data_IF_042661380553
#
_entry.id   IF_042661380553
#
_cell.length_a   1.000
_cell.length_b   1.000
_cell.length_c   1.000
_cell.angle_alpha   90.00
_cell.angle_beta   90.00
_cell.angle_gamma   90.00
#
_symmetry.space_group_name_H-M   'P 1'
#
loop_
_entity.id
_entity.type
_entity.pdbx_description
1 polymer ?
#
# COMPACT_ATOMS: atom_id res chain seq x y z
N UNK A 1 27.64 5.04 29.87
CA UNK A 1 27.29 4.00 29.27
C UNK A 1 25.80 3.59 29.50
N UNK A 2 24.88 4.25 29.07
CA UNK A 2 23.07 4.12 29.33
C UNK A 2 22.71 2.81 28.74
N UNK A 3 23.03 1.69 29.18
CA UNK A 3 22.04 0.62 28.44
C UNK A 3 20.47 0.49 28.67
N UNK A 4 19.82 1.26 28.04
CA UNK A 4 18.24 1.78 28.02
C UNK A 4 17.84 0.55 27.70
N UNK A 5 16.59 -0.10 27.92
CA UNK A 5 16.83 -1.49 27.37
C UNK A 5 15.93 -1.39 25.99
N UNK A 6 16.43 -2.15 25.20
CA UNK A 6 15.29 -3.02 23.73
C UNK A 6 14.36 -3.50 24.27
N UNK A 7 13.19 -2.41 24.51
CA UNK A 7 12.10 -3.19 25.00
C UNK A 7 11.12 -3.98 24.16
N UNK A 8 11.37 -5.30 24.06
CA UNK A 8 11.16 -6.72 22.92
C UNK A 8 10.22 -6.58 23.24
N UNK A 9 8.84 -6.03 23.68
CA UNK A 9 7.20 -6.22 24.37
C UNK A 9 6.69 -7.60 22.91
N UNK A 10 7.15 -8.44 23.21
CA UNK A 10 6.57 -9.40 22.11
C UNK A 10 5.17 -9.14 21.62
N UNK A 11 5.14 -8.82 20.41
CA UNK A 11 3.52 -8.48 19.86
C UNK A 11 2.97 -10.00 20.24
N UNK A 12 1.56 -9.22 20.59
CA UNK A 12 0.22 -11.13 20.76
C UNK A 12 0.20 -11.05 19.66
N UNK A 13 0.29 -12.40 18.79
CA UNK A 13 -0.14 -12.93 17.57
C UNK A 13 -1.47 -13.11 17.81
N UNK A 14 -2.26 -12.29 16.63
CA UNK A 14 -3.18 -12.12 16.45
C UNK A 14 -3.71 -13.86 15.42
N UNK A 15 -5.24 -14.47 15.02
CA UNK A 15 -5.29 -15.68 14.82
C UNK A 15 -5.48 -14.87 13.13
N UNK A 16 -5.69 -13.71 12.86
CA UNK A 16 -5.67 -13.26 11.33
C UNK A 16 -3.94 -12.70 11.11
N UNK A 17 -3.50 -13.43 11.27
CA UNK A 17 -2.28 -12.57 10.98
C UNK A 17 -1.68 -13.09 9.85
N UNK A 18 -1.48 -14.50 9.44
CA UNK A 18 -1.31 -15.22 8.13
C UNK A 18 -2.21 -14.61 6.89
N UNK A 19 -3.30 -13.66 7.34
CA UNK A 19 -4.20 -13.42 6.21
C UNK A 19 -3.40 -12.45 4.92
N UNK A 20 -3.43 -12.94 4.12
CA UNK A 20 -2.61 -12.47 2.74
C UNK A 20 -3.92 -11.01 2.53
N UNK A 21 -3.31 -9.57 2.60
CA UNK A 21 -4.13 -8.85 2.30
C UNK A 21 -3.56 -8.11 0.70
N UNK A 22 -2.37 -8.22 0.49
CA UNK A 22 -1.44 -7.65 -0.76
C UNK A 22 -1.56 -9.43 -1.33
N UNK A 23 -2.10 -9.36 -2.27
CA UNK A 23 -2.01 -10.71 -3.19
C UNK A 23 -0.88 -10.11 -4.72
N UNK A 24 -0.48 -8.93 -4.14
CA UNK A 24 0.41 -8.81 -5.86
C UNK A 24 2.02 -8.93 -5.34
N UNK A 25 2.24 -8.39 -3.55
CA UNK A 25 3.48 -8.69 -3.46
C UNK A 25 3.84 -9.50 -1.84
N UNK A 26 2.25 -10.58 -1.76
CA UNK A 26 2.09 -11.61 -1.46
C UNK A 26 2.43 -10.73 0.67
N UNK A 27 1.51 -9.53 0.93
CA UNK A 27 1.72 -8.90 2.21
C UNK A 27 0.43 -9.38 3.29
N UNK A 28 1.27 -10.03 3.85
CA UNK A 28 -0.30 -10.22 5.51
C UNK A 28 -0.58 -9.43 6.33
N UNK A 29 -1.38 -9.61 6.85
CA UNK A 29 -2.07 -8.68 7.72
C UNK A 29 -1.20 -8.43 9.15
N UNK A 30 -0.28 -9.99 9.55
CA UNK A 30 0.88 -9.55 10.40
C UNK A 30 1.97 -8.70 9.79
N UNK A 31 2.25 -8.46 8.27
CA UNK A 31 3.50 -7.55 8.65
C UNK A 31 3.17 -6.13 8.49
N UNK A 32 1.55 -5.83 8.07
CA UNK A 32 1.23 -4.69 8.12
C UNK A 32 1.04 -3.95 9.43
N UNK A 33 0.48 -5.06 10.88
CA UNK A 33 0.19 -4.81 12.43
C UNK A 33 1.61 -4.45 12.87
N UNK A 34 3.08 -5.38 11.82
CA UNK A 34 4.40 -5.03 11.84
C UNK A 34 5.23 -3.50 12.18
N UNK A 35 4.67 -2.90 11.12
CA UNK A 35 4.95 -1.56 10.39
C UNK A 35 4.06 -0.51 11.67
N UNK A 36 2.76 -0.92 11.61
CA UNK A 36 2.28 -0.58 12.94
C UNK A 36 2.93 0.09 14.22
N UNK A 37 3.05 -1.10 14.25
CA UNK A 37 3.82 -1.20 15.71
C UNK A 37 4.96 -0.60 16.06
N UNK A 38 5.75 -0.69 14.72
CA UNK A 38 7.16 0.10 14.45
C UNK A 38 7.02 1.83 14.86
N UNK A 39 5.57 2.37 14.99
CA UNK A 39 5.46 3.80 15.09
C UNK A 39 4.72 4.17 13.71
N UNK A 40 4.74 3.42 12.51
CA UNK A 40 4.27 4.10 11.45
C UNK A 40 3.19 4.10 11.33
N UNK A 41 2.73 5.27 10.87
CA UNK A 41 1.07 5.69 11.39
C UNK A 41 0.50 6.67 10.06
N UNK A 42 1.71 6.21 8.98
CA UNK A 42 0.74 6.94 7.52
C UNK A 42 0.94 6.32 6.16
N UNK A 43 -0.40 6.49 5.58
CA UNK A 43 -0.80 5.10 4.69
C UNK A 43 0.50 4.86 3.86
N UNK A 44 1.55 6.20 3.23
CA UNK A 44 2.50 6.51 2.05
C UNK A 44 4.08 5.69 3.34
N UNK A 45 3.78 5.74 4.50
CA UNK A 45 4.63 4.96 5.70
C UNK A 45 4.75 3.31 4.91
N UNK A 46 3.54 3.03 5.89
CA UNK A 46 3.51 1.29 5.07
C UNK A 46 3.63 0.88 4.18
N UNK A 47 3.18 1.50 2.79
CA UNK A 47 3.34 0.92 1.76
C UNK A 47 4.66 1.29 1.34
N UNK A 48 6.21 2.02 1.42
CA UNK A 48 7.18 2.25 2.10
C UNK A 48 7.80 0.80 2.54
N UNK A 49 7.39 0.60 3.75
CA UNK A 49 7.96 -0.33 5.20
C UNK A 49 7.65 -1.79 4.17
N UNK A 50 6.07 -2.13 3.87
CA UNK A 50 5.67 -3.93 3.56
C UNK A 50 5.83 -3.46 2.00
N UNK A 51 5.53 -2.91 0.96
CA UNK A 51 5.31 -2.40 -0.28
C UNK A 51 4.33 -3.04 -0.51
N UNK A 52 2.98 -3.12 0.13
CA UNK A 52 1.56 -3.59 0.00
C UNK A 52 1.55 -2.24 -1.08
N UNK A 53 0.34 -2.50 -1.87
CA UNK A 53 -0.06 -1.77 -2.93
C UNK A 53 1.13 -1.20 -4.37
N UNK A 54 2.57 -1.44 -4.07
CA UNK A 54 3.03 -1.13 -5.44
C UNK A 54 3.51 -2.21 -6.54
N UNK A 55 2.55 -3.38 -6.12
CA UNK A 55 2.42 -4.54 -7.22
C UNK A 55 1.80 -4.27 -8.49
N UNK A 56 1.96 -5.08 -9.53
CA UNK A 56 0.86 -5.28 -10.61
C UNK A 56 -0.60 -4.28 -10.68
N UNK A 57 -1.03 -4.58 -9.50
CA UNK A 57 -2.51 -4.11 -9.51
C UNK A 57 -2.34 -2.64 -8.37
N UNK A 58 -1.52 -2.10 -8.32
CA UNK A 58 -1.56 -1.04 -7.88
C UNK A 58 -2.15 -0.50 -6.96
N UNK A 59 -2.01 -1.25 -6.05
CA UNK A 59 -2.77 -1.24 -4.47
C UNK A 59 -4.52 -0.63 -4.68
N UNK A 60 -5.21 -1.53 -5.88
CA UNK A 60 -6.73 -1.22 -6.06
C UNK A 60 -7.15 -2.24 -5.14
N UNK A 61 -6.76 -3.41 -4.61
CA UNK A 61 -7.59 -4.37 -3.70
C UNK A 61 -7.31 -4.46 -2.36
N UNK A 62 -5.79 -3.99 -1.95
CA UNK A 62 -5.08 -3.93 -0.75
C UNK A 62 -5.07 -2.93 -0.20
N UNK A 63 -5.97 -1.54 -0.94
CA UNK A 63 -5.38 -0.14 -0.57
C UNK A 63 -6.08 0.72 0.37
N UNK A 64 -7.62 0.40 0.46
CA UNK A 64 -8.40 0.91 1.15
C UNK A 64 -8.20 0.02 2.23
N UNK A 65 -7.81 -1.32 2.45
CA UNK A 65 -8.06 -2.47 3.99
C UNK A 65 -6.53 -1.13 4.40
N UNK A 66 -5.84 -1.54 3.97
CA UNK A 66 -4.42 -0.22 4.51
C UNK A 66 -5.05 0.83 5.14
N UNK A 67 -5.71 1.47 4.83
CA UNK A 67 -5.71 2.92 5.14
C UNK A 67 -6.51 2.61 6.13
N UNK A 68 -7.54 1.57 6.25
CA UNK A 68 -8.96 1.37 7.13
C UNK A 68 -7.86 0.78 8.49
N UNK A 69 -6.50 -0.10 7.96
CA UNK A 69 -5.88 -0.29 9.58
C UNK A 69 -4.98 0.73 9.79
N UNK A 70 -4.52 1.52 9.40
CA UNK A 70 -3.89 2.93 9.51
C UNK A 70 -5.04 3.53 10.44
N UNK A 71 -5.93 3.91 10.29
CA UNK A 71 -6.90 4.75 10.74
C UNK A 71 -7.07 4.11 12.04
N UNK A 72 -7.63 3.15 11.75
CA UNK A 72 -7.51 2.27 13.49
C UNK A 72 -6.95 2.64 14.48
N UNK A 73 -5.58 2.55 13.82
CA UNK A 73 -4.51 2.51 14.74
C UNK A 73 -4.28 3.74 15.24
N UNK A 74 -3.83 4.67 14.43
CA UNK A 74 -3.92 6.43 14.72
C UNK A 74 -5.26 6.64 15.44
N UNK A 75 -6.22 6.25 15.74
CA UNK A 75 -7.56 6.56 16.75
C UNK A 75 -8.06 7.24 15.88
N UNK A 76 -8.30 8.06 14.84
CA UNK A 76 -8.73 8.62 13.73
C UNK A 76 -9.78 8.25 13.25
N UNK A 77 -11.10 9.32 12.62
CA UNK A 77 -12.19 9.20 12.19
C UNK A 77 -11.81 7.91 10.98
N UNK A 78 -12.44 6.87 10.64
CA UNK A 78 -12.31 6.42 9.12
C UNK A 78 -13.06 6.99 7.98
N UNK A 79 -12.48 8.50 8.07
CA UNK A 79 -13.67 9.27 7.04
C UNK A 79 -12.81 9.27 5.72
N UNK A 80 -13.14 8.57 4.74
CA UNK A 80 -12.37 8.85 3.57
C UNK A 80 -11.93 9.99 2.90
N UNK A 81 -12.86 10.85 3.21
CA UNK A 81 -11.98 12.54 2.79
C UNK A 81 -10.85 13.14 3.70
N UNK A 82 -10.76 12.24 4.88
CA UNK A 82 -9.75 12.92 6.00
C UNK A 82 -8.17 11.68 5.97
N UNK A 83 -8.50 10.59 5.31
CA UNK A 83 -7.46 10.03 4.77
C UNK A 83 -6.58 10.82 3.59
N UNK A 84 -5.53 10.80 3.77
CA UNK A 84 -4.05 10.52 2.11
C UNK A 84 -5.02 10.11 0.97
N UNK A 85 -5.19 10.72 0.28
CA UNK A 85 -5.60 9.78 -1.00
C UNK A 85 -4.99 9.09 -1.41
N UNK A 86 -4.79 7.68 -1.80
CA UNK A 86 -3.93 6.95 -2.87
C UNK A 86 -3.65 7.70 -4.36
N UNK A 87 -2.58 8.49 -4.12
CA UNK A 87 -2.15 9.38 -5.33
C UNK A 87 -2.07 8.17 -6.37
N UNK A 88 -3.12 8.34 -7.34
CA UNK A 88 -3.61 7.62 -8.44
C UNK A 88 -2.38 8.06 -9.54
N UNK A 89 -1.54 7.02 -10.27
CA UNK A 89 -0.74 7.93 -11.18
C UNK A 89 -1.01 7.39 -12.77
N UNK A 90 -1.29 7.88 -13.65
CA UNK A 90 -1.37 7.39 -15.04
C UNK A 90 0.09 6.53 -15.69
N UNK A 91 -0.07 5.74 -16.37
CA UNK A 91 -1.43 4.92 -16.39
C UNK A 91 -2.46 3.91 -15.63
N UNK A 92 -3.34 4.15 -15.34
CA UNK A 92 -4.25 3.53 -14.09
C UNK A 92 -4.21 1.90 -14.04
N UNK A 93 -3.87 0.97 -15.34
CA UNK A 93 -3.51 -0.32 -16.02
C UNK A 93 -2.34 0.15 -16.62
N UNK A 94 -1.28 -0.95 -16.51
CA UNK A 94 -0.09 -1.22 -17.13
C UNK A 94 -0.68 -1.66 -18.64
N UNK A 95 -0.10 -0.70 -19.47
CA UNK A 95 -0.54 -0.31 -20.99
C UNK A 95 0.96 -0.21 -21.58
N UNK A 96 0.96 -1.73 -22.89
CA UNK A 96 2.14 -1.73 -23.52
C UNK A 96 2.89 -0.49 -23.88
N UNK A 97 4.35 -0.17 -24.02
CA UNK A 97 4.61 1.14 -24.47
C UNK A 97 4.41 1.54 -25.80
N UNK A 98 4.11 -0.07 -26.56
CA UNK A 98 3.50 0.89 -28.21
C UNK A 98 2.06 1.67 -28.32
N UNK A 99 1.25 1.02 -27.32
CA UNK A 99 0.20 2.10 -27.22
C UNK A 99 0.37 3.45 -26.98
N UNK A 100 1.32 3.74 -26.08
CA UNK A 100 1.87 4.96 -25.39
C UNK A 100 2.60 5.86 -26.66
N UNK A 101 2.97 5.23 -27.81
CA UNK A 101 4.30 5.33 -28.21
C UNK A 101 3.35 6.24 -29.59
N UNK A 102 2.52 5.45 -29.95
CA UNK A 102 1.52 5.86 -31.37
C UNK A 102 1.40 7.31 -31.71
N UNK A 103 1.97 8.19 -30.71
CA UNK A 103 1.83 9.66 -31.28
C UNK A 103 1.67 9.90 -32.78
N UNK A 104 1.89 9.11 -33.92
CA UNK A 104 2.33 9.34 -35.09
C UNK A 104 1.63 8.69 -36.24
N UNK A 105 0.57 7.95 -35.77
CA UNK A 105 -0.34 7.65 -36.96
C UNK A 105 -2.00 7.80 -37.06
N UNK A 106 -2.02 9.00 -36.87
CA UNK A 106 -3.62 9.74 -36.96
C UNK A 106 -2.50 10.78 -38.42
N UNK A 107 -2.74 10.03 -39.54
CA UNK A 107 -2.74 10.24 -41.00
C UNK A 107 -2.09 9.65 -42.05
N UNK A 108 -2.42 9.14 -42.55
CA UNK A 108 -2.18 8.14 -43.57
C UNK A 108 -2.95 6.93 -43.62
N UNK A 109 -4.36 7.33 -43.80
CA UNK A 109 -5.30 6.57 -44.66
C UNK A 109 -5.24 6.87 -45.93
N UNK A 110 -5.11 6.03 -46.91
CA UNK A 110 -5.46 5.99 -48.97
C UNK A 110 -3.76 6.17 -49.37
N UNK A 111 -3.32 4.57 -50.16
CA UNK A 111 -3.59 4.31 -51.40
C UNK A 111 -2.67 3.16 -51.55
#
# INVERSE_FOLDING_TARGET
>A
MHSEGCNCQGRKAHADDDLVLCRCEEVTKGEIRDALAAGITTVSGVKRATRAGMGLCQGQTCGRLVAGMVAREAGGPVDPATMEPVTARPPVRPTPMGVLANDSQGGEEER
#
